data_IF_699423122998
#
_entry.id   IF_699423122998
#
_cell.length_a   1.000
_cell.length_b   1.000
_cell.length_c   1.000
_cell.angle_alpha   90.00
_cell.angle_beta   90.00
_cell.angle_gamma   90.00
#
_symmetry.space_group_name_H-M   'P 1'
#
loop_
_entity.id
_entity.type
_entity.pdbx_description
1 polymer ?
#
# COMPACT_ATOMS: atom_id res chain seq x y z
N UNK A 1 11.10 -10.88 -22.60
CA UNK A 1 9.80 -10.88 -22.46
C UNK A 1 10.12 -9.45 -21.56
N UNK A 2 9.32 -8.08 -21.89
CA UNK A 2 9.62 -7.12 -20.83
C UNK A 2 8.57 -6.93 -19.92
N UNK A 3 7.38 -7.64 -19.85
CA UNK A 3 6.38 -6.92 -18.55
C UNK A 3 6.76 -6.86 -17.24
N UNK A 4 6.20 -5.93 -16.71
CA UNK A 4 6.86 -5.41 -15.02
C UNK A 4 6.38 -6.51 -14.61
N UNK A 5 5.51 -8.13 -14.42
CA UNK A 5 5.84 -9.23 -13.36
C UNK A 5 6.66 -9.87 -13.92
N UNK A 6 7.79 -9.92 -15.03
CA UNK A 6 8.48 -10.61 -15.40
C UNK A 6 9.96 -10.08 -14.77
N UNK A 7 9.75 -8.57 -14.92
CA UNK A 7 10.97 -8.35 -14.28
C UNK A 7 11.06 -8.48 -12.72
N UNK A 8 9.62 -8.40 -12.24
CA UNK A 8 9.78 -8.91 -10.66
C UNK A 8 10.29 -10.28 -10.65
N UNK A 9 9.95 -11.27 -11.37
CA UNK A 9 10.17 -13.02 -11.33
C UNK A 9 11.85 -13.11 -11.39
N UNK A 10 12.37 -12.30 -12.38
CA UNK A 10 13.73 -12.07 -12.06
C UNK A 10 14.69 -11.66 -11.06
N UNK A 11 14.14 -10.60 -10.74
CA UNK A 11 14.57 -9.95 -9.53
C UNK A 11 14.58 -10.94 -8.49
N UNK A 12 13.42 -12.01 -8.31
CA UNK A 12 13.47 -12.89 -6.96
C UNK A 12 14.16 -14.04 -7.05
N UNK A 13 14.84 -14.32 -8.61
CA UNK A 13 15.85 -15.36 -9.37
C UNK A 13 16.64 -14.78 -8.58
N UNK A 14 17.00 -13.53 -8.83
CA UNK A 14 18.42 -13.06 -8.52
C UNK A 14 18.66 -13.20 -6.77
N UNK A 15 17.52 -12.64 -6.26
CA UNK A 15 17.78 -12.65 -4.77
C UNK A 15 17.99 -14.27 -4.67
N UNK A 16 17.51 -14.67 -4.68
CA UNK A 16 17.71 -16.68 -4.84
C UNK A 16 19.01 -16.92 -4.79
N UNK A 17 19.25 -16.63 -6.16
CA UNK A 17 20.91 -16.90 -6.50
C UNK A 17 21.77 -16.37 -4.93
N UNK A 18 21.69 -15.68 -5.17
CA UNK A 18 22.22 -14.82 -3.73
C UNK A 18 21.86 -15.26 -2.05
N UNK A 19 21.23 -16.27 -1.99
CA UNK A 19 20.93 -17.16 -0.80
C UNK A 19 19.83 -16.80 -0.31
N UNK A 20 18.75 -15.98 -1.01
CA UNK A 20 17.55 -15.61 -0.03
C UNK A 20 16.29 -15.88 -0.44
N UNK A 21 15.58 -16.63 0.66
CA UNK A 21 14.73 -17.74 0.94
C UNK A 21 13.88 -17.41 -0.10
N UNK A 22 12.96 -16.46 0.40
CA UNK A 22 11.55 -15.27 0.30
C UNK A 22 11.64 -13.99 0.24
N UNK A 23 10.72 -12.95 0.10
CA UNK A 23 10.62 -11.10 -0.13
C UNK A 23 9.22 -12.06 -0.27
N UNK A 24 8.72 -11.07 1.27
CA UNK A 24 7.44 -10.60 1.45
C UNK A 24 7.17 -8.93 1.19
N UNK A 25 6.32 -8.67 1.19
CA UNK A 25 5.79 -7.46 0.50
C UNK A 25 4.55 -7.22 1.18
N UNK A 26 4.26 -5.94 2.05
CA UNK A 26 2.89 -5.24 2.77
C UNK A 26 2.84 -4.13 1.87
N UNK A 27 1.86 -4.25 0.82
CA UNK A 27 1.73 -2.69 0.43
C UNK A 27 0.66 -2.43 0.92
N UNK A 28 0.72 -0.58 1.30
CA UNK A 28 0.11 0.19 1.20
C UNK A 28 -0.64 1.53 0.76
N UNK A 29 -1.37 1.07 0.26
CA UNK A 29 -2.30 1.80 -0.65
C UNK A 29 -3.55 3.18 -0.38
N UNK A 30 -2.87 4.43 -0.63
CA UNK A 30 -3.35 5.41 -0.40
C UNK A 30 -4.27 6.03 -1.75
N UNK A 31 -5.14 6.58 -1.76
CA UNK A 31 -6.45 7.15 -2.65
C UNK A 31 -6.91 8.40 -1.52
N UNK A 32 -7.99 9.11 -2.92
CA UNK A 32 -8.44 10.04 -2.88
C UNK A 32 -9.98 9.86 -3.31
N UNK A 33 -11.43 10.00 -2.46
CA UNK A 33 -12.50 9.69 -2.73
C UNK A 33 -13.03 10.95 -3.05
N UNK A 34 -14.39 10.62 -4.14
CA UNK A 34 -15.02 12.08 -3.96
C UNK A 34 -16.12 11.37 -4.30
N UNK A 35 -17.10 12.69 -4.05
CA UNK A 35 -18.78 12.35 -4.19
C UNK A 35 -19.23 12.44 -5.91
N UNK A 36 -19.59 11.83 -6.25
CA UNK A 36 -20.29 12.04 -7.95
C UNK A 36 -21.28 12.85 -8.08
N UNK A 37 -21.67 14.06 -7.14
CA UNK A 37 -22.98 14.67 -7.34
C UNK A 37 -22.56 16.13 -6.20
N UNK A 38 -21.46 15.89 -5.75
CA UNK A 38 -21.02 17.23 -5.21
C UNK A 38 -19.64 17.68 -6.05
N UNK A 39 -19.87 18.90 -6.56
CA UNK A 39 -18.24 19.63 -6.56
C UNK A 39 -17.66 20.00 -5.71
N UNK A 40 -17.67 19.63 -4.47
CA UNK A 40 -17.39 19.81 -3.32
C UNK A 40 -16.82 18.72 -2.53
N UNK A 41 -15.74 18.80 -1.86
CA UNK A 41 -14.98 17.76 -1.32
C UNK A 41 -16.05 17.87 0.20
N UNK A 42 -15.96 17.13 0.68
CA UNK A 42 -16.74 16.88 2.24
C UNK A 42 -15.43 17.58 3.04
N UNK A 43 -15.64 19.03 3.56
CA UNK A 43 -15.23 19.59 4.04
C UNK A 43 -14.34 19.16 5.76
N UNK A 44 -13.53 18.16 5.62
CA UNK A 44 -13.01 17.95 6.76
C UNK A 44 -11.44 18.73 6.77
N UNK A 45 -11.46 19.72 7.65
CA UNK A 45 -10.45 20.47 7.35
C UNK A 45 -8.69 19.82 7.25
N UNK A 46 -7.90 19.97 6.25
CA UNK A 46 -6.69 19.37 6.30
C UNK A 46 -5.76 18.98 7.80
N UNK A 47 -5.03 18.15 7.71
CA UNK A 47 -4.72 17.64 8.95
C UNK A 47 -5.58 16.66 10.48
N UNK A 48 -7.14 17.03 10.31
CA UNK A 48 -8.13 16.69 10.92
C UNK A 48 -8.83 14.98 10.46
N UNK A 49 -8.48 14.83 9.66
CA UNK A 49 -9.40 13.66 9.32
C UNK A 49 -8.12 12.08 9.40
N UNK A 50 -7.02 12.48 10.06
CA UNK A 50 -6.27 11.26 9.97
C UNK A 50 -6.91 10.34 11.91
N UNK A 51 -7.29 8.72 11.11
CA UNK A 51 -8.43 7.88 12.24
C UNK A 51 -9.47 8.87 12.60
N UNK A 52 -10.39 9.60 11.99
CA UNK A 52 -10.90 10.32 12.30
C UNK A 52 -12.47 9.64 12.70
N UNK A 53 -13.15 9.63 13.74
CA UNK A 53 -13.98 8.86 14.53
C UNK A 53 -14.73 8.23 13.51
N UNK A 54 -15.33 7.02 12.82
CA UNK A 54 -16.24 6.45 11.93
C UNK A 54 -17.43 7.13 11.80
N UNK A 55 -18.07 7.61 12.98
CA UNK A 55 -19.42 8.64 12.84
C UNK A 55 -19.25 9.83 11.61
N UNK A 56 -17.95 10.13 11.85
CA UNK A 56 -17.45 11.31 10.82
C UNK A 56 -16.79 11.15 9.21
N UNK A 57 -16.75 9.83 9.27
CA UNK A 57 -16.06 9.25 7.82
C UNK A 57 -16.96 9.05 6.83
N UNK A 58 -17.40 9.64 5.87
CA UNK A 58 -18.42 9.66 5.19
C UNK A 58 -17.82 8.37 4.24
N UNK A 59 -17.00 7.62 3.90
CA UNK A 59 -16.24 6.83 3.29
C UNK A 59 -16.16 5.46 4.00
N UNK A 60 -16.33 5.50 5.13
CA UNK A 60 -16.51 3.76 5.94
C UNK A 60 -17.08 3.08 5.51
N UNK A 61 -18.19 3.04 5.09
CA UNK A 61 -19.12 1.85 4.59
C UNK A 61 -18.37 1.27 3.44
N UNK A 62 -17.84 2.32 2.10
CA UNK A 62 -17.16 1.85 1.32
C UNK A 62 -16.01 1.33 1.51
N UNK A 63 -14.88 2.04 2.33
CA UNK A 63 -13.48 1.35 2.82
C UNK A 63 -14.07 -0.01 3.64
N UNK A 64 -15.04 -0.36 4.74
CA UNK A 64 -15.63 -1.68 4.54
C UNK A 64 -15.61 -2.66 3.93
N UNK A 65 -16.64 -2.01 3.12
CA UNK A 65 -17.26 -3.29 2.06
C UNK A 65 -15.86 -3.45 1.20
N UNK A 66 -15.44 -2.36 0.60
CA UNK A 66 -13.94 -2.85 -0.44
C UNK A 66 -12.99 -3.95 0.43
N UNK A 67 -12.64 -3.75 2.01
CA UNK A 67 -12.01 -4.58 2.92
C UNK A 67 -12.43 -5.80 3.20
N UNK A 68 -14.04 -5.64 2.96
CA UNK A 68 -14.78 -7.77 2.92
C UNK A 68 -14.29 -8.14 1.83
N UNK A 69 -14.63 -7.75 0.57
CA UNK A 69 -14.11 -8.09 -0.53
C UNK A 69 -12.89 -8.56 -0.93
N UNK A 70 -12.11 -7.44 -0.90
CA UNK A 70 -10.33 -7.86 -0.38
C UNK A 70 -10.29 -9.07 0.13
N UNK A 71 -10.55 -9.36 1.71
CA UNK A 71 -10.36 -10.29 2.64
C UNK A 71 -11.29 -11.73 1.78
N UNK A 72 -12.36 -11.76 1.38
CA UNK A 72 -13.14 -12.75 0.30
C UNK A 72 -12.35 -13.12 -0.84
N UNK A 73 -11.66 -12.37 -1.36
CA UNK A 73 -10.75 -13.04 -2.57
C UNK A 73 -9.04 -13.25 -1.89
N UNK A 74 -8.97 -13.32 -0.52
CA UNK A 74 -7.89 -13.90 -0.12
C UNK A 74 -6.59 -12.76 -0.14
N UNK A 75 -7.32 -11.83 0.09
CA UNK A 75 -6.01 -10.48 0.44
C UNK A 75 -6.31 -10.48 1.92
N UNK A 76 -5.41 -10.68 2.73
CA UNK A 76 -5.56 -10.66 4.06
C UNK A 76 -5.36 -8.97 4.62
N UNK A 77 -6.18 -8.03 4.45
CA UNK A 77 -7.00 -6.56 5.43
C UNK A 77 -6.29 -6.95 6.45
N UNK A 78 -5.16 -5.85 6.58
CA UNK A 78 -4.70 -5.60 8.25
C UNK A 78 -5.11 -4.44 8.80
N UNK A 79 -5.63 -3.37 8.48
CA UNK A 79 -6.25 -2.30 8.37
C UNK A 79 -6.64 -1.17 7.70
N UNK A 80 -7.63 -0.29 8.10
CA UNK A 80 -8.15 1.02 7.03
C UNK A 80 -8.50 2.06 7.54
N UNK A 81 -8.09 3.13 7.57
CA UNK A 81 -8.53 4.56 7.63
C UNK A 81 -8.56 5.57 6.88
N UNK A 82 -8.99 6.72 7.44
CA UNK A 82 -8.71 8.21 6.73
C UNK A 82 -7.95 8.48 7.14
N UNK A 83 -6.75 9.24 5.76
CA UNK A 83 -5.59 9.59 5.87
C UNK A 83 -5.51 11.51 6.64
N UNK A 84 -4.47 11.90 6.27
CA UNK A 84 -4.43 13.03 6.89
C UNK A 84 -4.85 14.17 5.49
N UNK A 85 -5.17 14.09 4.07
CA UNK A 85 -5.88 14.40 3.31
C UNK A 85 -7.30 14.57 3.36
N UNK A 86 -7.68 15.69 3.16
CA UNK A 86 -9.11 15.85 3.04
C UNK A 86 -9.61 14.50 1.91
N UNK A 87 -11.13 13.79 2.57
CA UNK A 87 -11.02 12.56 1.71
C UNK A 87 -9.85 11.44 1.24
N UNK A 88 -8.86 11.58 2.22
CA UNK A 88 -7.77 10.62 1.89
C UNK A 88 -7.94 9.47 2.44
N UNK A 89 -7.68 8.59 2.21
CA UNK A 89 -8.07 6.83 2.39
C UNK A 89 -6.86 5.66 2.02
N UNK A 90 -6.83 5.40 3.12
CA UNK A 90 -5.64 3.84 3.16
C UNK A 90 -6.40 2.82 3.52
N UNK A 91 -5.60 1.42 2.28
CA UNK A 91 -5.66 0.56 3.18
C UNK A 91 -4.31 -0.33 2.76
N UNK A 92 -3.96 -1.10 3.73
CA UNK A 92 -2.90 -2.09 4.26
C UNK A 92 -3.28 -3.21 3.90
N UNK A 93 -2.54 -4.12 3.44
CA UNK A 93 -2.80 -5.40 3.90
C UNK A 93 -1.48 -6.25 4.41
N UNK A 94 -1.74 -7.33 5.31
CA UNK A 94 -0.50 -7.85 5.86
C UNK A 94 0.58 -8.72 4.53
N UNK A 95 1.31 -8.60 5.13
CA UNK A 95 2.61 -9.14 3.68
C UNK A 95 2.33 -10.68 3.15
N UNK A 96 2.79 -10.20 1.87
CA UNK A 96 2.40 -11.65 0.90
C UNK A 96 3.89 -11.91 0.37
N UNK A 97 3.63 -12.90 -0.38
CA UNK A 97 5.60 -12.80 -1.57
C UNK A 97 5.06 -11.75 -2.57
N UNK A 98 6.30 -11.42 -3.13
CA UNK A 98 6.39 -10.58 -3.67
C UNK A 98 5.32 -10.64 -5.12
N UNK A 99 5.37 -11.58 -5.98
CA UNK A 99 4.51 -11.84 -6.79
C UNK A 99 2.61 -11.76 -6.46
N UNK A 100 2.87 -12.38 -5.60
CA UNK A 100 0.94 -12.04 -4.79
C UNK A 100 0.57 -10.49 -4.86
N UNK A 101 1.92 -9.98 -3.95
CA UNK A 101 1.87 -8.66 -3.69
C UNK A 101 1.97 -7.21 -4.77
N UNK A 102 2.44 -7.69 -5.94
CA UNK A 102 2.45 -7.01 -6.82
C UNK A 102 0.98 -7.36 -7.60
N UNK A 103 0.57 -8.16 -7.70
CA UNK A 103 -0.94 -8.40 -8.06
C UNK A 103 -2.08 -8.10 -7.58
N UNK A 104 -1.91 -8.09 -6.38
CA UNK A 104 -2.71 -7.15 -5.45
C UNK A 104 -2.51 -5.73 -5.74
N UNK A 105 -1.92 -5.02 -5.66
CA UNK A 105 -1.53 -3.92 -6.12
C UNK A 105 -2.38 -3.34 -7.71
N UNK A 106 -2.12 -3.88 -8.40
CA UNK A 106 -3.06 -4.22 -9.99
C UNK A 106 -4.53 -4.22 -9.58
N UNK A 107 -4.87 -5.41 -8.91
CA UNK A 107 -6.33 -5.57 -8.41
C UNK A 107 -7.04 -4.49 -7.65
N UNK A 108 -6.37 -4.04 -6.88
CA UNK A 108 -6.83 -3.32 -5.83
C UNK A 108 -7.84 -2.59 -6.09
N UNK A 109 -6.57 -1.43 -7.00
CA UNK A 109 -7.18 -0.45 -8.14
C UNK A 109 -8.31 -0.77 -8.80
N UNK A 110 -8.44 -1.70 -10.07
CA UNK A 110 -9.97 -2.43 -10.73
C UNK A 110 -10.51 -2.57 -9.32
N UNK A 111 -10.98 -3.38 -8.32
CA UNK A 111 -11.78 -3.34 -7.58
C UNK A 111 -12.29 -2.28 -6.69
N UNK A 112 -11.33 -1.73 -6.13
CA UNK A 112 -11.44 -0.44 -5.55
C UNK A 112 -12.92 0.77 -6.39
N UNK A 113 -12.51 0.63 -7.70
CA UNK A 113 -12.69 1.81 -8.48
C UNK A 113 -14.35 1.57 -8.98
N UNK A 114 -14.88 -0.17 -9.23
CA UNK A 114 -15.62 -0.89 -9.39
C UNK A 114 -16.74 -0.77 -8.33
N UNK A 115 -16.39 -1.10 -7.14
CA UNK A 115 -17.02 -0.36 -6.11
C UNK A 115 -17.70 0.78 -5.54
N UNK A 116 -16.91 1.33 -5.48
CA UNK A 116 -16.69 2.85 -5.63
C UNK A 116 -18.14 3.74 -6.28
N UNK A 117 -18.40 2.85 -7.42
CA UNK A 117 -19.56 3.43 -8.23
C UNK A 117 -20.83 3.30 -7.81
N UNK A 118 -20.91 2.19 -6.97
CA UNK A 118 -22.26 1.50 -5.89
C UNK A 118 -22.44 2.54 -5.19
N UNK A 119 -21.20 3.32 -4.42
CA UNK A 119 -21.62 4.23 -3.70
C UNK A 119 -21.71 6.02 -3.63
N UNK A 120 -21.80 5.68 -4.90
CA UNK A 120 -21.80 7.02 -5.81
C UNK A 120 -20.54 7.90 -5.62
N UNK A 121 -19.19 7.40 -5.58
CA UNK A 121 -17.78 7.89 -5.50
C UNK A 121 -16.95 7.88 -6.71
N UNK A 122 -16.33 8.61 -6.71
CA UNK A 122 -15.13 8.53 -7.69
C UNK A 122 -14.16 8.13 -6.98
N UNK A 123 -13.08 7.43 -7.51
CA UNK A 123 -11.47 7.70 -6.90
C UNK A 123 -10.27 7.58 -7.60
N UNK A 124 -9.11 8.49 -7.29
CA UNK A 124 -8.34 8.60 -7.88
C UNK A 124 -6.84 8.00 -7.02
N UNK A 125 -6.23 7.44 -7.68
CA UNK A 125 -4.66 6.95 -7.16
C UNK A 125 -3.44 7.87 -7.71
N UNK A 126 -3.81 8.90 -8.22
CA UNK A 126 -3.23 10.10 -8.38
C UNK A 126 -1.80 10.44 -7.42
N UNK A 127 -0.73 10.21 -7.57
CA UNK A 127 0.01 10.55 -6.71
C UNK A 127 -0.19 12.28 -5.86
N UNK A 128 -0.51 13.12 -6.42
CA UNK A 128 -0.68 14.62 -5.68
C UNK A 128 -1.85 15.21 -6.64
N UNK A 129 -3.18 14.49 -6.45
CA UNK A 129 -4.15 15.16 -7.20
C UNK A 129 -4.42 16.89 -6.58
N UNK A 130 -4.20 17.44 -5.40
CA UNK A 130 -4.16 18.37 -5.21
C UNK A 130 -3.13 19.27 -4.52
N UNK A 131 -2.56 20.23 -4.88
CA UNK A 131 -1.66 20.83 -4.57
C UNK A 131 -0.83 21.23 -2.72
N UNK A 132 -2.46 21.29 -2.41
CA UNK A 132 -2.53 21.73 -1.08
C UNK A 132 -2.67 21.07 -0.51
N UNK A 133 -3.30 19.49 -0.80
CA UNK A 133 -3.54 18.52 0.36
C UNK A 133 -1.75 17.37 0.21
N UNK A 134 -1.92 16.54 1.15
CA UNK A 134 -1.55 15.20 1.30
C UNK A 134 -1.24 14.47 0.00
N UNK A 135 0.05 13.98 -0.56
CA UNK A 135 -0.07 13.59 -1.72
C UNK A 135 -0.47 11.59 -1.24
N UNK A 136 -0.68 10.82 -2.51
CA UNK A 136 -1.02 9.49 -2.12
C UNK A 136 0.35 8.78 -2.38
N UNK A 137 0.56 7.86 -1.15
CA UNK A 137 1.88 6.80 -0.99
C UNK A 137 1.15 5.51 -1.73
N UNK A 138 2.25 4.54 -2.19
CA UNK A 138 1.68 3.22 -2.25
C UNK A 138 3.82 3.01 -1.42
N UNK A 139 3.15 2.73 -0.26
CA UNK A 139 4.34 2.17 0.33
C UNK A 139 4.48 0.57 0.61
N UNK A 140 5.76 0.41 0.98
CA UNK A 140 6.13 -0.87 0.40
C UNK A 140 6.89 -1.58 1.72
N UNK A 141 6.63 -1.81 2.24
CA UNK A 141 7.19 -2.85 3.66
C UNK A 141 8.18 -4.01 3.25
N UNK A 142 8.91 -4.30 3.28
CA UNK A 142 9.77 -5.56 2.73
C UNK A 142 10.54 -6.16 3.68
N UNK A 143 10.73 -7.47 3.57
CA UNK A 143 11.28 -7.95 4.37
C UNK A 143 12.10 -9.44 3.63
N UNK A 144 13.10 -9.53 3.71
CA UNK A 144 13.92 -10.84 2.76
C UNK A 144 14.69 -12.03 3.66
N UNK A 145 14.23 -13.18 3.65
CA UNK A 145 14.03 -14.16 4.85
C UNK A 145 15.39 -14.98 4.02
N UNK A 146 16.24 -15.52 4.94
CA UNK A 146 17.26 -16.54 4.91
C UNK A 146 16.67 -17.66 6.22
N UNK A 147 16.97 -18.86 5.53
CA UNK A 147 16.47 -19.86 6.56
C UNK A 147 15.80 -19.43 7.08
N UNK A 148 14.38 -18.53 6.87
CA UNK A 148 13.06 -18.29 7.83
C UNK A 148 13.59 -17.34 8.85
N UNK A 149 14.65 -16.63 8.79
CA UNK A 149 15.40 -15.28 9.46
C UNK A 149 14.96 -14.03 8.64
N UNK A 150 14.69 -12.93 9.18
CA UNK A 150 14.59 -11.47 8.60
C UNK A 150 16.11 -11.08 9.04
N UNK A 151 16.84 -11.23 6.91
CA UNK A 151 17.65 -10.61 7.35
C UNK A 151 18.61 -9.33 7.05
N UNK A 152 17.16 -8.23 7.48
CA UNK A 152 17.71 -6.61 7.38
C UNK A 152 17.77 -6.49 9.11
N UNK A 153 17.47 -7.36 10.33
CA UNK A 153 17.74 -7.06 11.76
C UNK A 153 19.07 -7.81 12.26
N UNK A 154 19.60 -6.76 12.84
CA UNK A 154 20.74 -7.03 13.45
C UNK A 154 20.50 -6.49 14.74
N UNK A 155 20.25 -7.20 16.00
CA UNK A 155 20.12 -6.41 17.44
C UNK A 155 21.42 -5.85 17.73
N UNK A 156 22.52 -6.40 17.74
CA UNK A 156 23.40 -6.03 17.98
C UNK A 156 24.09 -4.75 17.39
N UNK A 157 23.58 -3.89 16.73
CA UNK A 157 23.55 -2.87 15.74
C UNK A 157 22.99 -1.68 16.56
N UNK A 158 23.13 -0.63 16.78
CA UNK A 158 22.47 0.82 17.35
C UNK A 158 21.18 1.10 16.78
N UNK A 159 20.82 1.29 15.47
CA UNK A 159 19.69 1.41 14.86
C UNK A 159 18.88 0.14 14.59
N UNK A 160 19.36 -0.99 15.30
CA UNK A 160 18.89 -2.46 14.33
C UNK A 160 19.20 -3.11 13.12
N UNK A 161 19.85 -2.47 12.69
CA UNK A 161 20.11 -2.82 10.52
C UNK A 161 21.01 -3.20 10.31
N UNK A 162 21.12 -4.92 9.83
CA UNK A 162 22.18 -5.78 9.67
C UNK A 162 22.66 -4.75 7.82
N UNK A 163 23.74 -5.47 7.95
CA UNK A 163 24.74 -5.17 7.08
C UNK A 163 23.55 -4.98 5.65
N UNK A 164 23.22 -6.23 5.26
CA UNK A 164 22.50 -6.65 4.01
C UNK A 164 20.63 -5.51 3.81
N UNK A 165 20.55 -4.71 5.31
CA UNK A 165 19.79 -3.51 5.26
C UNK A 165 20.22 -2.63 5.10
N UNK A 166 21.63 -2.06 4.71
CA UNK A 166 22.47 -1.08 4.74
C UNK A 166 22.66 -1.18 2.87
N UNK A 167 22.78 -2.52 2.38
CA UNK A 167 22.85 -2.67 1.18
C UNK A 167 21.78 -2.75 0.46
N UNK A 168 20.68 -2.91 0.85
CA UNK A 168 19.54 -2.84 0.29
C UNK A 168 19.15 -0.98 -0.13
N UNK A 169 18.80 -0.57 1.57
CA UNK A 169 18.86 0.28 1.21
C UNK A 169 19.59 1.56 0.11
N UNK A 170 20.69 1.33 0.37
CA UNK A 170 21.82 2.11 -0.52
C UNK A 170 21.24 1.70 -1.83
N UNK A 171 20.93 0.47 -2.45
CA UNK A 171 20.65 0.24 -3.57
C UNK A 171 19.60 1.00 -3.85
N UNK A 172 18.50 1.04 -3.36
CA UNK A 172 17.38 2.25 -3.39
C UNK A 172 17.58 3.29 -3.93
N UNK A 173 18.91 3.90 -2.76
CA UNK A 173 18.88 5.26 -3.06
C UNK A 173 19.64 5.77 -4.67
N UNK A 174 20.83 4.39 -4.71
CA UNK A 174 21.48 4.70 -5.89
C UNK A 174 20.27 5.01 -7.32
N UNK A 175 19.22 4.25 -7.24
CA UNK A 175 18.29 3.61 -8.56
C UNK A 175 16.94 4.49 -8.38
N UNK A 176 16.48 5.28 -7.41
CA UNK A 176 15.45 6.13 -7.24
C UNK A 176 15.20 7.33 -8.07
#
# INVERSE_FOLDING_TARGET
>A
RAGPRHILKRAIEIAKSKGFDSITISPEIEFYVFNQNVSKFTEIKANQGYFIAPSLDVAKEYRKKLSDILMDCGYPVKYHHHESGKSQHEIEISALSAIPAADFCSFFKYIARDIATRYTFDITFMPKPFSNEAGSGMHAHITMLKKGRNTFVDETDPFGLSQTARYFIGGILAHS
#
